data_IF_812581986780
#
_entry.id   IF_812581986780
#
_cell.length_a   1.000
_cell.length_b   1.000
_cell.length_c   1.000
_cell.angle_alpha   90.00
_cell.angle_beta   90.00
_cell.angle_gamma   90.00
#
_symmetry.space_group_name_H-M   'P 1'
#
loop_
_entity.id
_entity.type
_entity.pdbx_description
1 polymer ?
#
# COMPACT_ATOMS: atom_id res chain seq x y z
N UNK A 1 -15.73 -6.78 -11.90
CA UNK A 1 -13.91 -7.55 -11.67
C UNK A 1 -13.77 -8.79 -10.13
N UNK A 2 -13.27 -9.54 -10.41
CA UNK A 2 -13.34 -10.40 -10.00
C UNK A 2 -13.05 -10.67 -8.11
N UNK A 3 -13.40 -11.30 -7.31
CA UNK A 3 -13.33 -11.40 -6.45
C UNK A 3 -11.68 -11.44 -5.64
N UNK A 4 -11.22 -12.01 -5.89
CA UNK A 4 -9.82 -12.21 -5.93
C UNK A 4 -9.12 -10.28 -6.06
N UNK A 5 -9.48 -9.70 -7.41
CA UNK A 5 -9.07 -8.15 -7.52
C UNK A 5 -9.49 -7.46 -6.57
N UNK A 6 -10.92 -7.38 -6.08
CA UNK A 6 -11.13 -6.83 -4.82
C UNK A 6 -10.91 -7.19 -3.75
N UNK A 7 -9.83 -8.27 -3.31
CA UNK A 7 -9.31 -8.38 -2.10
C UNK A 7 -7.85 -8.06 -2.23
N UNK A 8 -7.07 -7.96 -3.43
CA UNK A 8 -5.97 -7.18 -3.40
C UNK A 8 -5.63 -5.95 -3.71
N UNK A 9 -6.99 -5.29 -4.04
CA UNK A 9 -7.37 -3.63 -3.89
C UNK A 9 -7.76 -3.03 -2.67
N UNK A 10 -8.26 -3.60 -2.06
CA UNK A 10 -8.49 -3.39 -0.81
C UNK A 10 -7.23 -3.48 0.01
N UNK A 11 -6.81 -4.61 -0.20
CA UNK A 11 -5.12 -4.63 0.76
C UNK A 11 -4.41 -3.30 0.79
N UNK A 12 -4.03 -2.88 -0.97
CA UNK A 12 -3.22 -1.93 -1.89
C UNK A 12 -3.93 -0.67 -0.99
N UNK A 13 -4.97 -0.58 -1.18
CA UNK A 13 -6.04 0.84 -0.83
C UNK A 13 -5.29 0.76 0.88
N UNK A 14 -5.48 -0.37 1.91
CA UNK A 14 -5.49 -0.01 3.39
C UNK A 14 -3.87 0.29 3.60
N UNK A 15 -2.84 -0.28 2.92
CA UNK A 15 -1.30 -0.18 3.32
C UNK A 15 -1.08 1.49 2.22
N UNK A 16 -1.71 2.00 1.37
CA UNK A 16 -1.33 3.41 1.10
C UNK A 16 -2.19 4.16 1.95
N UNK A 17 -2.70 4.12 2.35
CA UNK A 17 -3.59 4.99 3.38
C UNK A 17 -2.63 4.77 4.73
N UNK A 18 -2.34 4.17 4.99
CA UNK A 18 -1.40 4.04 6.49
C UNK A 18 -0.15 4.60 6.25
N UNK A 19 0.57 4.99 4.76
CA UNK A 19 1.64 5.54 4.90
C UNK A 19 0.97 6.72 4.55
N UNK A 20 0.35 7.15 3.59
CA UNK A 20 -0.38 8.88 3.26
C UNK A 20 -1.07 9.38 3.86
N UNK A 21 -0.85 9.08 5.21
CA UNK A 21 -2.03 9.60 5.86
C UNK A 21 -3.69 9.80 5.58
N UNK A 22 -3.99 8.58 5.45
CA UNK A 22 -5.51 8.24 5.26
C UNK A 22 -5.95 9.04 3.50
N UNK A 23 -5.03 9.34 3.23
CA UNK A 23 -5.29 9.42 1.59
C UNK A 23 -5.76 8.51 0.94
N UNK A 24 -6.79 8.38 -0.19
CA UNK A 24 -7.03 6.99 -0.86
C UNK A 24 -6.18 7.07 -2.31
N UNK A 25 -5.85 6.21 -3.07
CA UNK A 25 -4.82 6.22 -4.32
C UNK A 25 -6.70 5.97 -5.32
N UNK A 26 -6.64 7.18 -6.18
CA UNK A 26 -7.05 6.47 -7.12
C UNK A 26 -6.96 5.26 -8.38
N UNK A 27 -7.99 4.36 -8.34
CA UNK A 27 -7.30 2.82 -9.14
C UNK A 27 -8.28 2.09 -9.98
N UNK A 28 -7.96 2.35 -11.28
CA UNK A 28 -8.71 2.27 -12.31
C UNK A 28 -8.37 0.85 -13.16
N UNK A 29 -9.06 0.18 -13.26
CA UNK A 29 -8.65 -1.37 -14.23
C UNK A 29 -9.44 -1.18 -15.43
N UNK A 30 -8.40 -1.80 -15.96
CA UNK A 30 -8.82 -1.81 -18.01
C UNK A 30 -8.68 -3.18 -17.99
N UNK A 31 -9.12 -4.27 -18.39
CA UNK A 31 -9.32 -5.43 -18.62
C UNK A 31 -8.03 -6.25 -18.18
N UNK A 32 -6.82 -6.38 -17.76
CA UNK A 32 -6.18 -6.84 -16.82
C UNK A 32 -4.89 -5.86 -16.26
N UNK A 33 -5.15 -4.57 -16.59
CA UNK A 33 -4.30 -3.77 -16.22
C UNK A 33 -4.62 -2.69 -14.91
N UNK A 34 -4.04 -2.73 -14.31
CA UNK A 34 -3.90 -1.61 -13.06
C UNK A 34 -3.61 -0.34 -13.35
N UNK A 35 -4.55 1.02 -13.30
CA UNK A 35 -3.36 1.94 -13.21
C UNK A 35 -4.20 3.08 -12.33
N UNK A 36 -3.10 3.04 -11.97
CA UNK A 36 -2.90 3.99 -10.42
C UNK A 36 -2.81 5.12 -10.39
N UNK A 37 -3.47 5.80 -9.52
CA UNK A 37 -3.08 8.00 -9.66
C UNK A 37 -2.62 8.05 -11.30
N UNK A 38 -3.41 7.43 -12.28
CA UNK A 38 -3.31 8.03 -13.71
C UNK A 38 -1.87 7.27 -14.09
N UNK A 39 -1.02 6.49 -13.14
CA UNK A 39 0.19 6.27 -13.79
C UNK A 39 0.00 5.04 -15.01
N UNK A 40 1.47 4.59 -14.77
CA UNK A 40 1.45 3.46 -16.66
C UNK A 40 0.84 2.50 -15.67
N UNK A 41 0.33 1.35 -16.85
CA UNK A 41 -0.39 0.34 -16.62
C UNK A 41 0.59 -0.58 -15.76
N UNK A 42 0.18 -1.15 -14.63
CA UNK A 42 0.99 -2.18 -14.14
C UNK A 42 -0.37 -3.73 -14.08
N UNK A 43 0.29 -4.62 -13.61
CA UNK A 43 -0.56 -6.13 -13.72
C UNK A 43 -0.53 -6.05 -12.23
N UNK A 44 -1.02 -7.25 -12.42
CA UNK A 44 -1.46 -7.56 -10.89
C UNK A 44 -0.64 -8.00 -9.60
N UNK A 45 0.32 -8.98 -10.73
CA UNK A 45 1.63 -9.09 -9.54
C UNK A 45 2.10 -7.43 -9.36
N UNK A 46 2.52 -7.21 -9.90
CA UNK A 46 2.76 -6.05 -9.59
C UNK A 46 2.65 -4.70 -8.17
N UNK A 47 1.08 -5.05 -8.33
CA UNK A 47 0.70 -4.50 -7.35
C UNK A 47 0.37 -4.84 -6.39
N UNK A 48 0.39 -5.89 -6.28
CA UNK A 48 0.91 -7.30 -4.75
C UNK A 48 1.75 -6.93 -4.42
N UNK A 49 3.32 -6.79 -5.10
CA UNK A 49 4.47 -6.38 -4.66
C UNK A 49 4.37 -5.07 -4.34
N UNK A 50 4.02 -4.18 -4.73
CA UNK A 50 3.39 -2.64 -4.39
C UNK A 50 3.47 -2.54 -3.10
N UNK A 51 2.10 -3.73 -2.79
CA UNK A 51 1.66 -3.64 -1.35
C UNK A 51 2.56 -4.03 -0.14
N UNK A 52 3.17 -5.04 -0.94
CA UNK A 52 4.28 -5.45 0.28
C UNK A 52 5.36 -4.69 0.73
N UNK A 53 5.72 -3.89 -0.60
CA UNK A 53 6.38 -2.79 -0.01
C UNK A 53 6.35 -1.73 1.07
N UNK A 54 4.86 -1.56 0.48
CA UNK A 54 4.14 -0.64 1.83
C UNK A 54 3.89 -0.68 3.15
N UNK A 55 3.66 -1.84 3.27
CA UNK A 55 3.94 -3.00 4.43
C UNK A 55 4.65 -3.11 5.18
N UNK A 56 5.98 -3.02 4.82
CA UNK A 56 7.43 -3.34 4.90
C UNK A 56 7.24 -1.76 5.23
N UNK A 57 7.64 -0.97 4.16
CA UNK A 57 7.51 0.40 5.14
C UNK A 57 7.17 1.09 6.38
N UNK A 58 5.24 0.84 6.45
CA UNK A 58 5.12 0.92 7.64
C UNK A 58 5.49 0.35 8.88
N UNK A 59 6.49 -0.45 8.73
CA UNK A 59 6.43 -2.00 9.65
C UNK A 59 7.77 -0.80 10.46
N UNK A 60 9.19 -0.57 9.30
CA UNK A 60 9.89 0.16 9.66
C UNK A 60 9.77 1.07 10.22
N UNK A 61 8.79 2.28 9.71
CA UNK A 61 8.28 3.70 10.35
C UNK A 61 7.90 3.38 11.81
N UNK A 62 6.91 2.16 12.27
CA UNK A 62 6.82 1.65 13.59
C UNK A 62 7.68 1.24 14.50
N UNK A 63 8.81 0.49 13.82
CA UNK A 63 9.91 0.17 14.74
C UNK A 63 10.63 1.71 14.90
N UNK A 64 10.74 2.59 13.75
CA UNK A 64 11.75 3.66 14.27
C UNK A 64 10.90 4.45 15.46
N UNK A 65 9.60 4.77 15.45
CA UNK A 65 8.62 5.09 16.30
C UNK A 65 9.26 5.02 18.05
N UNK A 66 8.65 3.28 17.87
CA UNK A 66 8.84 2.62 19.16
C UNK A 66 10.61 2.89 19.55
N UNK A 67 11.39 2.68 18.91
CA UNK A 67 12.89 2.92 19.34
C UNK A 67 13.05 4.10 19.60
N UNK A 68 12.34 4.98 19.13
CA UNK A 68 12.25 6.63 19.44
C UNK A 68 11.93 6.97 21.16
N UNK A 69 10.67 6.19 21.25
CA UNK A 69 10.43 6.29 22.65
C UNK A 69 10.57 5.58 23.57
N UNK A 70 11.29 4.75 23.28
CA UNK A 70 12.50 3.77 24.17
C UNK A 70 13.36 4.66 24.85
N UNK A 71 14.16 5.22 23.76
CA UNK A 71 15.34 6.20 24.07
C UNK A 71 14.65 7.70 24.46
N UNK A 72 13.52 8.00 24.62
CA UNK A 72 13.10 9.24 25.24
C UNK A 72 12.70 8.82 26.96
N UNK A 73 12.24 7.40 27.02
CA UNK A 73 11.98 6.82 28.36
C UNK A 73 13.23 6.72 29.50
N UNK A 74 14.41 6.50 28.57
CA UNK A 74 15.33 6.44 29.20
C UNK A 74 16.43 7.44 29.68
#
# INVERSE_FOLDING_TARGET
MSPRHEIIKHEFVAAWRAIHGGHEPRIRMSENWWYINEGSARRTRDVQHMTKVLKDRRERLYQKILHSQDEESA
#
